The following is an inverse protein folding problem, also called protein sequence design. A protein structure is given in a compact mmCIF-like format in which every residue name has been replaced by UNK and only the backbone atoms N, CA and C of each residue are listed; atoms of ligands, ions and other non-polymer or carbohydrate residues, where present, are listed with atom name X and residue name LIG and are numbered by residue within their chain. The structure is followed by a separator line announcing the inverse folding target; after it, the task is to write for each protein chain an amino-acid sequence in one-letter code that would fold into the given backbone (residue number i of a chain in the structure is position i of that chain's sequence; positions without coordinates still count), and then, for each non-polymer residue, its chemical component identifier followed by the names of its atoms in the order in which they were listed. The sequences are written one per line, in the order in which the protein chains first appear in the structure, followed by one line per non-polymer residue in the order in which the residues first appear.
data_IF_624665026927
#
_entry.id   IF_624665026927
#
_cell.length_a   1.000
_cell.length_b   1.000
_cell.length_c   1.000
_cell.angle_alpha   90.00
_cell.angle_beta   90.00
_cell.angle_gamma   90.00
#
_symmetry.space_group_name_H-M   'P 1'
#
loop_
_entity.id
_entity.type
_entity.pdbx_description
1 polymer ?
#
# COMPACT_ATOMS: atom_id res chain seq x y z
N UNK A 1 -9.50 11.39 9.91
CA UNK A 1 -8.34 10.18 10.09
C UNK A 1 -8.47 9.25 8.70
N UNK A 2 -7.23 9.09 8.34
CA UNK A 2 -6.78 8.62 7.33
C UNK A 2 -6.24 6.84 7.74
N UNK A 3 -6.09 5.58 6.24
CA UNK A 3 -5.21 4.59 6.88
C UNK A 3 -4.58 4.51 6.24
N UNK A 4 -2.95 3.99 6.35
CA UNK A 4 -2.13 3.44 5.35
C UNK A 4 -2.61 1.86 5.36
N UNK A 5 -2.60 1.15 4.56
CA UNK A 5 -2.96 -0.10 5.07
C UNK A 5 -1.86 -0.90 3.93
N UNK A 6 -1.02 -1.90 4.10
CA UNK A 6 -0.28 -2.82 3.62
C UNK A 6 -0.90 -4.30 3.41
N UNK A 7 -1.13 -4.82 2.09
CA UNK A 7 -1.89 -6.00 1.84
C UNK A 7 -1.02 -6.78 1.10
N UNK A 8 -0.74 -7.67 0.92
CA UNK A 8 -0.44 -9.37 0.20
C UNK A 8 -1.54 -9.57 -0.46
N UNK A 9 -0.85 -9.63 -2.21
CA UNK A 9 -2.37 -9.86 -3.06
C UNK A 9 -1.21 -11.45 -3.63
N UNK A 10 -2.09 -12.37 -3.32
CA UNK A 10 -1.44 -13.82 -3.71
C UNK A 10 -2.02 -14.06 -5.48
N UNK A 11 -1.15 -15.12 -6.44
CA UNK A 11 -1.62 -15.40 -7.74
C UNK A 11 -2.72 -15.18 -7.89
N UNK A 12 -3.98 -15.73 -7.28
CA UNK A 12 -4.91 -15.92 -7.12
C UNK A 12 -5.61 -14.52 -7.40
N UNK A 13 -5.15 -13.49 -6.60
CA UNK A 13 -5.75 -11.95 -6.86
C UNK A 13 -6.46 -12.07 -5.47
N UNK A 14 -6.25 -12.86 -4.45
CA UNK A 14 -6.62 -12.84 -3.56
C UNK A 14 -5.79 -12.11 -2.18
N UNK A 15 -6.51 -10.96 -1.54
CA UNK A 15 -5.94 -9.57 -1.11
C UNK A 15 -5.85 -10.41 0.64
N UNK A 16 -5.07 -10.04 1.43
CA UNK A 16 -4.85 -9.92 2.48
C UNK A 16 -4.34 -9.13 3.41
N UNK A 17 -4.80 -8.70 4.48
CA UNK A 17 -4.46 -7.21 4.70
C UNK A 17 -3.34 -8.00 5.79
N UNK A 18 -2.28 -7.34 5.68
CA UNK A 18 -0.74 -7.62 6.32
C UNK A 18 -0.73 -6.84 7.55
N UNK A 19 -0.94 -5.33 7.19
CA UNK A 19 -0.58 -4.24 8.17
C UNK A 19 -1.53 -3.12 8.16
N UNK A 20 -2.19 -2.10 9.03
CA UNK A 20 -3.39 -1.30 8.87
C UNK A 20 -2.40 -0.31 10.08
N UNK A 21 -2.62 0.91 9.53
CA UNK A 21 -2.05 2.16 10.63
C UNK A 21 -2.76 3.41 10.50
N UNK A 22 -3.51 3.69 11.67
CA UNK A 22 -4.81 4.90 11.11
C UNK A 22 -3.99 6.09 11.74
N UNK A 23 -4.01 7.21 10.61
CA UNK A 23 -3.79 8.54 11.27
C UNK A 23 -4.89 9.43 11.12
N UNK A 24 -4.18 10.61 12.41
CA UNK A 24 -4.94 11.71 12.30
C UNK A 24 -4.82 13.18 11.56
N UNK A 25 -4.24 12.75 10.97
CA UNK A 25 -3.63 13.57 9.99
C UNK A 25 -3.64 13.53 8.43
N UNK A 26 -4.08 13.87 7.79
CA UNK A 26 -3.92 13.31 6.25
C UNK A 26 -2.38 13.86 5.94
N UNK A 27 -2.05 14.70 6.12
CA UNK A 27 -1.17 14.99 5.35
C UNK A 27 0.31 13.97 5.54
N UNK A 28 0.60 13.64 7.02
CA UNK A 28 1.31 12.84 7.99
C UNK A 28 1.15 11.34 6.77
N UNK A 29 0.21 10.89 6.60
CA UNK A 29 -0.36 9.74 6.11
C UNK A 29 0.52 9.49 4.53
N UNK A 30 -0.12 10.56 4.24
CA UNK A 30 0.92 10.95 2.67
C UNK A 30 2.07 11.30 2.19
N UNK A 31 2.54 11.83 3.29
CA UNK A 31 4.03 12.00 3.37
C UNK A 31 4.31 10.75 3.93
N UNK A 32 4.50 9.77 4.42
CA UNK A 32 4.69 8.57 4.83
C UNK A 32 4.35 7.43 3.66
N UNK A 33 3.22 7.59 3.15
CA UNK A 33 2.86 6.76 1.90
C UNK A 33 3.86 6.98 0.49
N UNK A 34 3.81 8.52 0.22
CA UNK A 34 4.61 8.92 -0.59
C UNK A 34 6.54 8.76 -0.76
N UNK A 35 7.09 9.02 1.22
CA UNK A 35 7.77 8.59 1.25
C UNK A 35 8.02 6.65 0.97
N UNK A 36 7.72 6.11 1.63
CA UNK A 36 7.63 4.47 1.38
C UNK A 36 7.34 4.19 -0.49
N UNK A 37 6.53 5.09 -1.26
CA UNK A 37 6.68 4.85 -2.67
C UNK A 37 7.70 5.23 -3.31
N UNK A 38 8.30 6.40 -2.78
CA UNK A 38 9.52 6.96 -3.00
C UNK A 38 11.28 5.90 -2.99
N UNK A 39 10.94 5.84 -1.61
CA UNK A 39 12.24 4.61 -1.30
C UNK A 39 12.12 3.82 -2.02
N UNK A 40 11.34 3.33 -2.16
CA UNK A 40 11.32 1.80 -3.34
C UNK A 40 10.23 1.63 -4.80
N UNK A 41 10.69 2.99 -5.37
CA UNK A 41 10.33 3.50 -6.88
C UNK A 41 10.88 2.28 -7.71
N UNK A 42 11.91 1.69 -7.42
CA UNK A 42 12.84 0.63 -8.54
C UNK A 42 12.06 -0.36 -8.42
N UNK A 43 10.89 -0.77 -7.04
CA UNK A 43 10.60 -2.26 -7.03
C UNK A 43 9.32 -2.24 -7.46
N UNK A 44 8.66 -0.54 -7.51
CA UNK A 44 7.20 -0.74 -7.91
C UNK A 44 6.37 -0.86 -9.65
N UNK A 45 5.32 -1.90 -9.64
CA UNK A 45 5.25 -2.52 -10.83
C UNK A 45 3.45 -1.57 -11.22
N UNK A 46 4.25 -0.32 -12.25
CA UNK A 46 2.73 0.31 -13.01
C UNK A 46 2.05 -1.16 -13.80
N UNK A 47 2.37 -2.00 -13.61
CA UNK A 47 1.68 -2.95 -14.86
C UNK A 47 3.12 -4.68 -14.43
N UNK A 48 1.36 -5.12 -14.07
CA UNK A 48 1.57 -6.57 -13.89
C UNK A 48 0.55 -7.77 -14.27
N UNK A 49 0.56 -9.30 -14.70
CA UNK A 49 0.03 -10.21 -15.11
C UNK A 49 -0.64 -10.26 -14.24
N UNK A 50 -1.74 -11.05 -14.52
CA UNK A 50 -2.62 -12.51 -13.60
C UNK A 50 -1.44 -13.31 -13.52
N UNK A 51 -1.68 -13.74 -11.92
CA UNK A 51 -1.32 -14.55 -12.09
C UNK A 51 0.28 -14.58 -10.94
N UNK A 52 0.46 -13.27 -10.61
CA UNK A 52 1.66 -12.72 -10.32
C UNK A 52 1.27 -12.00 -8.59
N UNK A 53 2.68 -12.74 -7.62
CA UNK A 53 2.19 -12.36 -5.92
C UNK A 53 2.49 -10.78 -6.22
N UNK A 54 2.22 -9.92 -5.12
CA UNK A 54 2.21 -8.63 -5.37
C UNK A 54 2.06 -7.99 -3.94
N UNK A 55 2.97 -7.05 -3.73
CA UNK A 55 2.95 -6.12 -2.34
C UNK A 55 1.67 -4.74 -2.66
N UNK A 56 0.90 -4.59 -2.23
CA UNK A 56 0.08 -3.41 -2.08
C UNK A 56 0.16 -2.58 -0.95
N UNK A 57 0.11 -1.19 -1.17
CA UNK A 57 0.12 -0.40 -0.67
C UNK A 57 -1.14 0.69 -0.79
N UNK A 58 -2.21 1.09 0.21
CA UNK A 58 -2.95 1.82 -0.22
C UNK A 58 -3.07 3.17 1.04
N UNK A 59 -3.42 3.98 0.58
CA UNK A 59 -3.55 5.40 1.76
C UNK A 59 -5.28 5.31 1.38
N UNK A 60 -6.27 5.04 2.77
CA UNK A 60 -7.76 4.78 2.74
C UNK A 60 -8.02 6.08 3.54
N UNK A 61 -8.88 7.15 3.06
CA UNK A 61 -10.21 7.85 3.80
C UNK A 61 -10.54 7.26 4.38
N UNK A 62 -11.25 7.78 5.34
CA UNK A 62 -12.48 6.89 6.33
C UNK A 62 -13.58 7.27 5.76
N UNK A 63 -14.06 8.29 5.39
CA UNK A 63 -15.56 8.23 4.29
C UNK A 63 -15.36 7.88 2.90
N UNK A 64 -16.58 7.02 2.66
CA UNK A 64 -16.68 6.08 1.48
C UNK A 64 -16.73 6.96 0.45
N UNK A 65 -17.10 8.20 0.69
CA UNK A 65 -17.17 9.30 -0.34
C UNK A 65 -16.14 10.04 -1.05
N UNK A 66 -14.60 9.92 0.46
CA UNK A 66 -13.94 10.11 -0.04
C UNK A 66 -12.72 9.22 -0.57
N UNK A 67 -12.87 7.82 0.10
CA UNK A 67 -12.28 7.24 -0.86
C UNK A 67 -11.83 6.86 -1.92
N UNK A 68 -13.15 6.97 -2.69
CA UNK A 68 -13.91 6.95 -4.28
C UNK A 68 -12.64 8.11 -4.72
N UNK A 69 -12.55 9.18 -4.42
CA UNK A 69 -11.75 10.16 -4.79
C UNK A 69 -10.17 10.37 -4.22
N UNK A 70 -9.61 9.95 -3.01
CA UNK A 70 -8.62 9.93 -2.67
C UNK A 70 -7.81 8.60 -2.36
N UNK A 71 -8.49 7.71 -2.93
CA UNK A 71 -7.38 6.27 -2.70
C UNK A 71 -6.35 6.12 -3.66
N UNK A 72 -5.03 6.32 -2.72
CA UNK A 72 -4.22 6.24 -3.90
C UNK A 72 -3.88 4.50 -3.82
N UNK A 73 -3.09 3.92 -4.62
CA UNK A 73 -3.11 2.44 -4.29
C UNK A 73 -1.56 2.22 -4.97
N UNK A 74 -0.54 2.00 -4.63
CA UNK A 74 0.78 1.38 -5.32
C UNK A 74 0.96 -0.26 -5.04
N UNK A 75 1.72 -0.38 -6.26
CA UNK A 75 1.64 -1.87 -6.44
C UNK A 75 3.68 -2.17 -6.55
N UNK A 76 3.95 -3.27 -5.49
CA UNK A 76 5.36 -3.90 -5.78
C UNK A 76 5.46 -4.68 -6.06
N UNK A 77 6.75 -5.11 -6.78
CA UNK A 77 7.33 -6.78 -6.80
C UNK A 77 7.42 -7.23 -5.38
N UNK A 78 6.82 -8.77 -5.58
CA UNK A 78 6.94 -9.05 -4.22
C UNK A 78 8.27 -9.95 -3.41
N UNK A 79 8.37 -9.36 -2.16
CA UNK A 79 9.60 -9.95 -1.80
C UNK A 79 9.21 -9.79 -0.58
N UNK A 80 9.46 -11.13 0.42
CA UNK A 80 9.29 -11.35 2.02
C UNK A 80 10.19 -10.02 2.53
N UNK A 81 11.18 -9.93 1.85
CA UNK A 81 12.08 -8.72 2.15
C UNK A 81 11.54 -7.43 2.59
N UNK A 82 10.64 -7.37 1.03
CA UNK A 82 10.62 -5.78 1.17
C UNK A 82 8.89 -5.62 1.70
N UNK A 83 8.29 -6.73 2.01
CA UNK A 83 6.80 -6.47 2.62
C UNK A 83 7.47 -6.68 4.53
N UNK A 84 8.50 -7.37 4.83
CA UNK A 84 9.03 -7.42 5.86
C UNK A 84 9.35 -5.58 6.50
N UNK A 85 10.40 -5.35 5.37
CA UNK A 85 11.03 -3.60 5.44
C UNK A 85 9.53 -2.27 5.73
N UNK A 86 8.68 -2.93 4.75
CA UNK A 86 7.23 -1.96 4.45
C UNK A 86 6.53 -2.11 5.86
N UNK A 87 6.28 -3.40 6.69
CA UNK A 87 5.85 -3.23 7.96
C UNK A 87 6.49 -2.51 9.03
N UNK A 88 7.85 -2.75 9.24
CA UNK A 88 8.70 -2.06 9.81
C UNK A 88 8.14 -0.27 9.84
N UNK A 89 8.17 0.11 8.87
CA UNK A 89 8.05 1.42 8.53
C UNK A 89 6.32 2.12 8.94
N UNK A 90 5.50 1.28 8.05
CA UNK A 90 3.99 1.77 9.03
C UNK A 90 3.53 0.93 9.89
#
# INVERSE_FOLDING_TARGET
MIDIELSRVEESGEQTVVKRNTFEDEKEAEEIYNLLTDDYADQTLPFFDKGEKLIRLDILPQSAEEVKKHQKECYFEYSEDLLGKLQNRI
#
